data_IF_656121082605
#
_entry.id   IF_656121082605
#
_cell.length_a   1.000
_cell.length_b   1.000
_cell.length_c   1.000
_cell.angle_alpha   90.00
_cell.angle_beta   90.00
_cell.angle_gamma   90.00
#
_symmetry.space_group_name_H-M   'P 1'
#
loop_
_entity.id
_entity.type
_entity.pdbx_description
1 polymer ?
#
# COMPACT_ATOMS: atom_id res chain seq x y z
N UNK A 1 1.74 19.88 -35.21
CA UNK A 1 1.22 19.98 -33.63
C UNK A 1 -0.46 20.13 -33.91
N UNK A 2 -1.23 19.02 -32.97
CA UNK A 2 -2.57 19.80 -33.17
C UNK A 2 -3.09 20.82 -31.97
N UNK A 3 -3.58 21.74 -32.51
CA UNK A 3 -3.71 22.56 -30.91
C UNK A 3 -5.00 22.17 -30.58
N UNK A 4 -4.98 21.18 -30.17
CA UNK A 4 -6.21 20.77 -29.15
C UNK A 4 -6.08 21.55 -28.30
N UNK A 5 -7.90 21.62 -27.94
CA UNK A 5 -7.82 22.77 -26.62
C UNK A 5 -8.28 21.88 -25.64
N UNK A 6 -8.16 20.70 -25.52
CA UNK A 6 -7.90 20.11 -24.21
C UNK A 6 -6.32 20.47 -23.93
N UNK A 7 -5.35 20.55 -24.68
CA UNK A 7 -3.67 20.53 -24.85
C UNK A 7 -3.44 21.99 -23.43
N UNK A 8 -4.42 22.94 -23.88
CA UNK A 8 -4.12 23.98 -23.05
C UNK A 8 -5.39 24.64 -21.76
N UNK A 9 -5.07 24.65 -20.70
CA UNK A 9 -6.43 24.74 -19.90
C UNK A 9 -6.89 26.73 -20.05
N UNK A 10 -5.94 27.31 -20.52
CA UNK A 10 -6.63 28.55 -21.01
C UNK A 10 -7.37 28.62 -22.28
N UNK A 11 -6.46 27.83 -23.25
CA UNK A 11 -7.57 27.85 -24.51
C UNK A 11 -8.96 26.78 -24.57
N UNK A 12 -8.79 26.43 -23.54
CA UNK A 12 -10.17 25.49 -23.38
C UNK A 12 -11.21 26.12 -22.12
N UNK A 13 -10.99 27.49 -21.86
CA UNK A 13 -11.80 27.92 -21.19
C UNK A 13 -12.12 28.87 -21.89
N UNK A 14 -11.33 29.52 -22.87
CA UNK A 14 -11.84 30.98 -23.97
C UNK A 14 -12.91 29.90 -25.11
N UNK A 15 -12.25 28.96 -25.45
CA UNK A 15 -13.43 27.97 -26.51
C UNK A 15 -14.66 27.87 -25.89
N UNK A 16 -15.35 27.91 -24.62
CA UNK A 16 -16.40 28.36 -23.85
C UNK A 16 -16.53 26.34 -23.78
N UNK A 17 -16.12 25.43 -23.96
CA UNK A 17 -16.23 24.30 -23.36
C UNK A 17 -16.20 23.79 -21.70
N UNK A 18 -16.69 25.12 -21.09
CA UNK A 18 -17.01 24.94 -19.79
C UNK A 18 -18.29 24.93 -19.50
N UNK A 19 -19.57 24.93 -20.56
CA UNK A 19 -20.78 24.67 -20.51
C UNK A 19 -21.30 23.62 -21.16
N UNK A 20 -20.42 22.31 -20.00
CA UNK A 20 -21.63 21.23 -19.59
C UNK A 20 -22.50 21.73 -18.98
N UNK A 21 -23.88 21.62 -19.98
CA UNK A 21 -25.41 22.13 -19.78
C UNK A 21 -25.35 21.32 -17.96
N UNK A 22 -25.66 21.88 -17.27
CA UNK A 22 -25.96 21.43 -15.81
C UNK A 22 -27.22 20.17 -16.32
N UNK A 23 -27.08 19.31 -15.88
CA UNK A 23 -28.15 18.11 -15.93
C UNK A 23 -29.33 18.44 -15.28
N UNK A 24 -30.34 18.66 -15.55
CA UNK A 24 -31.46 18.88 -15.52
C UNK A 24 -31.93 17.99 -14.41
N UNK A 25 -32.68 18.93 -12.98
CA UNK A 25 -32.98 18.47 -11.97
C UNK A 25 -33.63 17.42 -12.38
N UNK A 26 -33.25 16.17 -11.41
CA UNK A 26 -33.66 14.53 -12.12
C UNK A 26 -34.56 14.56 -10.98
N UNK A 27 -35.78 14.14 -11.06
CA UNK A 27 -36.63 13.61 -10.30
C UNK A 27 -36.08 12.85 -8.99
N UNK A 28 -36.61 12.65 -8.05
CA UNK A 28 -36.44 11.71 -6.39
C UNK A 28 -36.46 9.63 -7.64
N UNK A 29 -37.34 10.18 -7.94
CA UNK A 29 -37.75 8.54 -8.34
C UNK A 29 -36.98 8.23 -9.41
N UNK A 30 -36.28 9.24 -10.32
CA UNK A 30 -35.14 8.86 -11.64
C UNK A 30 -33.87 8.17 -10.73
N UNK A 31 -33.48 9.55 -9.89
CA UNK A 31 -32.06 9.26 -8.83
C UNK A 31 -32.28 7.74 -8.09
N UNK A 32 -33.29 7.11 -7.81
CA UNK A 32 -33.79 5.65 -6.97
C UNK A 32 -33.44 4.85 -8.41
N UNK A 33 -34.47 4.95 -9.95
CA UNK A 33 -34.01 4.04 -10.38
C UNK A 33 -32.54 4.49 -10.87
N UNK A 34 -31.64 5.57 -10.97
CA UNK A 34 -30.48 5.06 -11.16
C UNK A 34 -29.81 4.18 -10.22
N UNK A 35 -29.81 4.21 -9.04
CA UNK A 35 -29.27 3.78 -7.66
C UNK A 35 -29.49 2.33 -7.80
N UNK A 36 -30.84 1.83 -8.05
CA UNK A 36 -31.20 0.37 -8.18
C UNK A 36 -30.72 -0.47 -9.06
N UNK A 37 -30.41 0.44 -10.56
CA UNK A 37 -30.06 -0.05 -12.15
C UNK A 37 -28.46 0.27 -11.29
N UNK A 38 -27.60 1.09 -10.95
CA UNK A 38 -25.80 0.92 -10.78
C UNK A 38 -25.69 -0.20 -9.71
N UNK A 39 -26.52 -0.39 -8.54
CA UNK A 39 -26.39 -1.46 -7.64
C UNK A 39 -26.73 -2.97 -8.03
N UNK A 40 -27.09 -3.05 -8.85
CA UNK A 40 -27.52 -4.30 -9.69
C UNK A 40 -26.68 -5.35 -9.53
N UNK A 41 -26.23 -6.47 -9.01
CA UNK A 41 -25.13 -7.30 -8.98
C UNK A 41 -25.67 -8.07 -10.44
N UNK A 42 -24.40 -7.61 -11.06
CA UNK A 42 -24.31 -8.67 -12.67
C UNK A 42 -22.67 -8.96 -12.43
N UNK A 43 -23.00 -10.32 -13.45
CA UNK A 43 -21.93 -11.45 -13.23
C UNK A 43 -20.94 -10.57 -14.56
N UNK A 44 -19.90 -10.37 -14.32
CA UNK A 44 -18.83 -9.98 -15.54
C UNK A 44 -18.58 -11.50 -16.82
N UNK A 45 -19.41 -10.59 -18.03
CA UNK A 45 -19.03 -11.05 -18.59
C UNK A 45 -17.17 -11.63 -19.25
N UNK A 46 -16.62 -12.48 -18.93
CA UNK A 46 -15.12 -12.37 -18.98
C UNK A 46 -15.30 -13.01 -20.87
N UNK A 47 -14.82 -12.32 -21.40
CA UNK A 47 -14.53 -11.93 -23.14
C UNK A 47 -12.89 -12.87 -22.55
N UNK A 48 -12.48 -14.31 -22.92
CA UNK A 48 -10.95 -14.60 -23.23
C UNK A 48 -11.01 -14.59 -24.95
N UNK A 49 -9.71 -13.26 -24.96
CA UNK A 49 -9.03 -13.54 -26.40
C UNK A 49 -8.08 -14.95 -26.21
N UNK A 50 -8.62 -15.45 -27.33
CA UNK A 50 -7.46 -17.06 -27.55
C UNK A 50 -5.88 -17.01 -28.07
N UNK A 51 -5.80 -15.61 -28.16
CA UNK A 51 -4.78 -14.92 -28.74
C UNK A 51 -3.56 -15.09 -27.75
N UNK A 52 -3.87 -15.16 -26.35
CA UNK A 52 -2.81 -14.63 -25.24
C UNK A 52 -1.59 -15.73 -25.47
N UNK A 53 -0.68 -15.74 -25.24
CA UNK A 53 0.18 -16.68 -25.31
C UNK A 53 0.95 -17.02 -23.76
N UNK A 54 0.76 -18.64 -23.53
CA UNK A 54 1.06 -19.12 -22.54
C UNK A 54 1.81 -18.75 -21.61
N UNK A 55 2.05 -17.69 -20.65
CA UNK A 55 3.33 -18.02 -19.82
C UNK A 55 3.70 -19.26 -19.29
N UNK A 56 4.71 -19.65 -19.73
CA UNK A 56 5.72 -20.41 -19.09
C UNK A 56 6.54 -20.12 -17.95
N UNK A 57 6.32 -20.22 -16.13
CA UNK A 57 7.14 -20.46 -15.81
C UNK A 57 8.95 -20.59 -15.56
N UNK A 58 9.77 -20.06 -15.78
CA UNK A 58 11.40 -20.26 -15.65
C UNK A 58 11.24 -20.51 -14.27
N UNK A 59 11.67 -21.16 -13.45
CA UNK A 59 12.22 -21.67 -12.49
C UNK A 59 13.67 -21.75 -12.12
N UNK A 60 14.63 -20.31 -12.39
CA UNK A 60 15.97 -20.49 -12.15
C UNK A 60 16.51 -20.61 -10.30
N UNK A 61 16.27 -21.50 -10.31
CA UNK A 61 16.81 -21.83 -8.78
C UNK A 61 18.41 -21.69 -8.79
N UNK A 62 18.96 -20.50 -8.08
CA UNK A 62 20.02 -20.03 -7.81
C UNK A 62 20.37 -21.36 -6.61
N UNK A 63 21.37 -22.01 -7.35
CA UNK A 63 21.96 -23.51 -6.27
C UNK A 63 23.02 -22.32 -5.69
N UNK A 64 23.32 -22.77 -4.58
CA UNK A 64 23.95 -22.52 -3.59
C UNK A 64 25.43 -23.86 -3.66
N UNK A 65 26.95 -23.39 -4.06
CA UNK A 65 27.95 -23.91 -4.13
C UNK A 65 28.01 -24.47 -2.85
N UNK A 66 28.49 -25.95 -3.04
CA UNK A 66 28.54 -27.05 -2.25
C UNK A 66 29.72 -26.79 -1.32
N UNK A 67 30.24 -26.18 -1.93
CA UNK A 67 31.48 -25.54 -1.06
C UNK A 67 31.28 -24.61 0.45
N UNK A 68 30.35 -23.89 0.35
CA UNK A 68 29.71 -22.82 1.39
C UNK A 68 29.94 -23.59 2.71
N UNK A 69 31.29 -23.65 3.19
CA UNK A 69 31.42 -23.93 4.49
C UNK A 69 30.89 -23.54 5.56
N UNK A 70 29.81 -24.00 6.38
CA UNK A 70 29.13 -24.20 7.47
C UNK A 70 29.45 -22.54 8.32
N UNK A 71 28.49 -21.84 8.03
CA UNK A 71 28.53 -20.58 8.59
C UNK A 71 28.60 -21.02 10.21
N UNK A 72 29.34 -20.85 10.58
CA UNK A 72 29.84 -21.28 12.02
C UNK A 72 28.30 -19.96 12.58
N UNK A 73 27.31 -20.88 13.43
CA UNK A 73 26.48 -19.86 14.30
C UNK A 73 27.35 -19.49 15.31
N UNK A 74 27.26 -18.01 15.17
CA UNK A 74 27.94 -17.40 16.24
C UNK A 74 26.72 -17.65 16.87
N UNK A 75 26.54 -18.75 18.46
CA UNK A 75 25.77 -18.86 19.11
C UNK A 75 26.19 -17.32 20.03
N UNK A 76 25.11 -16.33 19.91
CA UNK A 76 25.64 -15.81 21.13
C UNK A 76 25.01 -16.24 22.58
N UNK A 77 26.15 -16.94 23.56
CA UNK A 77 25.91 -17.03 24.81
C UNK A 77 25.54 -15.34 25.31
N UNK A 78 24.49 -15.31 25.43
CA UNK A 78 24.23 -14.38 26.40
C UNK A 78 24.09 -15.26 27.48
N UNK A 79 24.37 -14.94 29.06
CA UNK A 79 24.01 -15.54 29.93
C UNK A 79 22.52 -15.50 30.47
N UNK A 80 22.07 -16.54 30.63
CA UNK A 80 20.76 -16.39 30.80
C UNK A 80 20.70 -16.64 32.70
N UNK A 81 20.46 -14.68 32.49
CA UNK A 81 20.43 -14.33 34.16
C UNK A 81 19.04 -14.69 34.66
N UNK A 82 18.75 -14.70 35.94
CA UNK A 82 17.78 -14.88 36.70
C UNK A 82 16.66 -14.06 36.51
N UNK A 83 15.48 -14.22 36.53
CA UNK A 83 14.48 -13.32 36.56
C UNK A 83 14.51 -12.08 37.11
N UNK A 84 14.97 -12.60 39.07
CA UNK A 84 14.86 -11.62 39.96
C UNK A 84 15.68 -10.68 39.61
N UNK A 85 17.07 -11.27 38.71
CA UNK A 85 18.79 -10.46 38.73
C UNK A 85 17.74 -9.49 37.53
N UNK A 86 17.35 -9.81 36.86
CA UNK A 86 16.76 -9.03 35.35
C UNK A 86 15.94 -7.73 35.79
N UNK A 87 14.71 -7.90 36.97
CA UNK A 87 13.82 -7.05 37.73
C UNK A 87 14.92 -5.99 38.49
N UNK A 88 16.01 -6.09 39.32
CA UNK A 88 16.43 -5.40 40.44
C UNK A 88 16.91 -4.36 38.98
N UNK A 89 18.00 -5.10 38.11
CA UNK A 89 19.06 -4.55 37.07
C UNK A 89 17.73 -3.38 36.25
N UNK A 90 16.68 -3.55 35.85
CA UNK A 90 15.89 -2.84 35.34
C UNK A 90 15.00 -1.61 36.13
N UNK A 91 14.57 -2.17 37.41
CA UNK A 91 14.36 -1.09 38.53
C UNK A 91 15.83 0.27 38.78
N UNK A 92 16.99 -0.17 38.52
CA UNK A 92 17.66 0.55 38.55
C UNK A 92 18.18 1.23 37.76
N UNK A 93 17.66 0.98 36.73
CA UNK A 93 17.89 1.79 35.06
C UNK A 93 16.82 3.05 34.82
N UNK A 94 15.82 2.35 35.54
CA UNK A 94 14.17 3.25 35.86
C UNK A 94 15.04 3.84 36.28
N UNK A 95 15.14 4.05 37.61
CA UNK A 95 15.65 5.22 38.41
C UNK A 95 17.06 6.23 38.15
N UNK A 96 17.80 5.56 37.65
CA UNK A 96 18.61 6.45 36.74
C UNK A 96 18.29 7.44 35.08
N UNK A 97 17.05 7.05 34.66
CA UNK A 97 16.93 7.58 33.67
C UNK A 97 15.62 8.70 34.58
N UNK A 98 14.93 8.32 35.56
CA UNK A 98 14.30 9.60 35.58
C UNK A 98 14.64 10.54 36.34
N UNK A 99 16.14 10.04 37.12
CA UNK A 99 16.85 11.32 37.98
C UNK A 99 17.45 12.09 37.09
N UNK A 100 18.00 11.45 35.92
CA UNK A 100 18.76 12.25 34.61
C UNK A 100 17.53 13.37 34.28
N UNK A 101 16.88 12.98 34.41
CA UNK A 101 15.73 13.82 33.85
C UNK A 101 15.22 15.12 34.89
N UNK A 102 15.04 14.74 35.94
CA UNK A 102 14.69 15.58 37.24
C UNK A 102 16.22 16.54 37.12
N UNK A 103 16.94 16.26 37.13
CA UNK A 103 18.42 16.82 37.75
C UNK A 103 18.88 17.85 35.87
N UNK A 104 17.85 17.71 35.26
CA UNK A 104 17.94 18.84 33.86
C UNK A 104 17.22 19.66 33.96
N UNK A 105 16.19 20.30 34.62
CA UNK A 105 15.46 21.36 35.31
C UNK A 105 16.08 22.36 35.87
#
# INVERSE_FOLDING_TARGET
>A
MSNDPWDDWETAADAGLIDCKKAKPTTASANQLLWEKANAYATPVIIQSTTHTEYKPELKILKRPQDAKTRNDVVVEKPIKALADREKEYMEARRKIFEKFENKK
#
